data_IF_687652272796
#
_entry.id   IF_687652272796
#
_cell.length_a   1.000
_cell.length_b   1.000
_cell.length_c   1.000
_cell.angle_alpha   90.00
_cell.angle_beta   90.00
_cell.angle_gamma   90.00
#
_symmetry.space_group_name_H-M   'P 1'
#
loop_
_entity.id
_entity.type
_entity.pdbx_description
1 polymer ?
#
# COMPACT_ATOMS: atom_id res chain seq x y z
N UNK A 1 11.29 -26.64 -5.43
CA UNK A 1 11.40 -25.57 -5.94
C UNK A 1 9.54 -25.28 -6.24
N UNK A 2 9.22 -24.04 -5.65
CA UNK A 2 7.77 -23.80 -5.56
C UNK A 2 7.69 -23.65 -7.13
N UNK A 3 6.46 -24.65 -7.72
CA UNK A 3 6.74 -24.02 -9.26
C UNK A 3 5.55 -23.29 -9.83
N UNK A 4 4.81 -22.68 -8.98
CA UNK A 4 4.07 -21.20 -8.71
C UNK A 4 4.58 -20.05 -9.47
N UNK A 5 6.33 -20.03 -8.43
CA UNK A 5 7.23 -18.88 -8.80
C UNK A 5 8.24 -19.04 -9.64
N UNK A 6 8.15 -19.82 -10.73
CA UNK A 6 9.26 -20.86 -11.64
C UNK A 6 9.46 -19.59 -12.99
N UNK A 7 8.05 -18.80 -13.24
CA UNK A 7 8.42 -17.54 -14.08
C UNK A 7 8.80 -16.50 -13.52
N UNK A 8 8.61 -16.08 -12.16
CA UNK A 8 8.94 -15.21 -11.34
C UNK A 8 10.82 -14.82 -11.31
N UNK A 9 10.94 -16.75 -10.98
CA UNK A 9 12.69 -16.36 -10.67
C UNK A 9 13.23 -16.48 -11.93
N UNK A 10 12.25 -17.10 -13.47
CA UNK A 10 13.22 -16.69 -14.86
C UNK A 10 13.80 -14.79 -15.04
N UNK A 11 12.39 -14.55 -14.88
CA UNK A 11 12.70 -12.73 -14.68
C UNK A 11 13.44 -12.31 -13.46
N UNK A 12 13.42 -12.44 -12.55
CA UNK A 12 14.24 -11.77 -11.57
C UNK A 12 15.67 -12.26 -10.55
N UNK A 13 15.97 -13.78 -11.65
CA UNK A 13 16.84 -14.55 -11.09
C UNK A 13 16.69 -15.07 -9.43
N UNK A 14 17.41 -16.21 -9.37
CA UNK A 14 17.63 -16.81 -8.06
C UNK A 14 17.88 -15.99 -6.90
N UNK A 15 19.11 -15.37 -7.14
CA UNK A 15 19.19 -14.36 -6.13
C UNK A 15 18.29 -13.09 -5.15
N UNK A 16 17.56 -12.66 -6.41
CA UNK A 16 16.52 -12.15 -6.20
C UNK A 16 15.74 -12.91 -5.33
N UNK A 17 14.93 -14.14 -5.57
CA UNK A 17 13.65 -15.16 -5.53
C UNK A 17 13.95 -15.12 -4.18
N UNK A 18 15.21 -15.67 -3.55
CA UNK A 18 15.64 -15.65 -1.99
C UNK A 18 15.80 -14.50 -1.50
N UNK A 19 16.17 -13.33 -1.64
CA UNK A 19 15.71 -12.29 -1.20
C UNK A 19 14.70 -11.61 -0.63
N UNK A 20 13.69 -12.00 -1.68
CA UNK A 20 12.40 -11.83 -1.62
C UNK A 20 11.56 -12.56 -0.15
N UNK A 21 12.02 -14.14 -0.44
CA UNK A 21 11.41 -14.95 0.29
C UNK A 21 11.81 -14.86 1.92
N UNK A 22 12.91 -14.23 1.91
CA UNK A 22 13.15 -13.40 3.22
C UNK A 22 12.68 -12.06 3.88
N UNK A 23 12.04 -11.50 2.82
CA UNK A 23 11.76 -10.42 3.18
C UNK A 23 10.38 -10.29 4.18
N UNK A 24 10.00 -9.30 4.63
CA UNK A 24 9.23 -9.21 5.48
C UNK A 24 8.61 -7.56 5.12
N UNK A 25 7.24 -7.27 4.31
CA UNK A 25 6.83 -6.24 3.98
C UNK A 25 5.36 -5.77 4.52
N UNK A 26 5.69 -5.03 5.21
CA UNK A 26 4.31 -3.97 5.80
C UNK A 26 3.66 -3.14 4.54
N UNK A 27 2.14 -3.66 4.49
CA UNK A 27 1.38 -2.86 3.66
C UNK A 27 0.13 -2.10 4.75
N UNK A 28 -0.06 -0.74 4.53
CA UNK A 28 -1.07 -0.09 5.28
C UNK A 28 -2.14 0.54 4.35
N UNK A 29 -3.04 0.25 4.61
CA UNK A 29 -4.32 0.59 3.84
C UNK A 29 -4.66 -0.67 2.68
N UNK A 30 -5.44 -1.40 2.91
CA UNK A 30 -5.97 -2.36 2.15
C UNK A 30 -6.89 -2.04 1.17
N UNK A 31 -7.27 -0.56 0.93
CA UNK A 31 -8.10 -0.23 0.04
C UNK A 31 -8.09 -0.53 -1.94
N UNK A 32 -8.11 0.41 -2.55
CA UNK A 32 -8.16 0.39 -4.16
C UNK A 32 -6.37 0.50 -4.17
N UNK A 33 -5.60 0.43 -3.42
CA UNK A 33 -4.54 0.28 -4.18
C UNK A 33 -3.22 -0.56 -3.39
N UNK A 34 -3.14 -0.69 -2.12
CA UNK A 34 -2.36 -1.59 -1.15
C UNK A 34 -3.63 -3.29 -1.13
N UNK A 35 -4.33 -3.33 -1.73
CA UNK A 35 -4.95 -4.71 -1.35
C UNK A 35 -4.46 -5.39 -3.13
N UNK A 36 -3.92 -4.46 -3.80
CA UNK A 36 -3.53 -5.41 -4.90
C UNK A 36 -2.11 -5.35 -5.12
N UNK A 37 -1.82 -4.38 -3.97
CA UNK A 37 0.05 -4.43 -3.80
C UNK A 37 0.69 -5.44 -3.06
N UNK A 38 -0.46 -6.24 -1.77
CA UNK A 38 -0.64 -7.10 -1.46
C UNK A 38 -0.51 -8.15 -1.73
N UNK A 39 -1.30 -8.15 -2.66
CA UNK A 39 -1.53 -9.45 -3.93
C UNK A 39 -0.13 -9.73 -4.97
N UNK A 40 0.10 -8.33 -5.53
CA UNK A 40 1.46 -8.81 -6.07
C UNK A 40 2.33 -8.84 -5.84
N UNK A 41 3.04 -8.92 -4.47
CA UNK A 41 4.02 -9.05 -3.11
C UNK A 41 4.13 -10.54 -3.33
N UNK A 42 2.69 -10.81 -2.73
CA UNK A 42 2.60 -11.93 -2.26
C UNK A 42 3.09 -13.27 -3.63
N UNK A 43 2.48 -12.86 -4.67
CA UNK A 43 2.55 -13.13 -5.90
C UNK A 43 4.18 -13.58 -6.41
N UNK A 44 4.52 -12.79 -6.25
CA UNK A 44 5.76 -12.47 -6.54
C UNK A 44 6.80 -13.40 -5.43
N UNK A 45 6.75 -13.94 -4.43
CA UNK A 45 7.25 -14.49 -3.54
C UNK A 45 7.86 -14.25 -2.18
N UNK A 46 7.38 -12.95 -1.85
CA UNK A 46 7.23 -12.15 -0.66
C UNK A 46 7.39 -13.15 0.20
N UNK A 47 8.46 -13.52 1.25
CA UNK A 47 8.33 -14.23 2.29
C UNK A 47 7.17 -14.00 3.46
N UNK A 48 7.07 -12.70 3.99
CA UNK A 48 6.17 -12.39 4.73
C UNK A 48 5.66 -10.70 4.95
N UNK A 49 4.16 -11.11 5.02
CA UNK A 49 3.32 -9.80 5.40
C UNK A 49 2.55 -9.91 6.12
N UNK A 50 3.00 -8.18 6.52
CA UNK A 50 1.95 -7.42 7.38
C UNK A 50 0.98 -6.54 6.80
N UNK A 51 -0.46 -7.03 7.26
CA UNK A 51 -1.42 -6.36 6.59
C UNK A 51 -2.10 -5.84 7.57
N UNK A 52 -2.15 -3.91 6.87
CA UNK A 52 -2.53 -3.38 8.39
C UNK A 52 -3.75 -2.45 7.48
N UNK A 53 -5.33 -2.57 8.17
CA UNK A 53 -6.35 -2.22 7.57
C UNK A 53 -7.54 -2.47 9.42
N UNK A 54 -7.94 -1.10 9.75
CA UNK A 54 -9.24 -1.00 10.33
C UNK A 54 -10.66 -1.63 10.15
N UNK A 55 -10.71 -1.03 8.69
CA UNK A 55 -12.07 -1.06 8.13
C UNK A 55 -12.39 -2.27 7.71
N UNK A 56 -13.78 -2.95 7.41
CA UNK A 56 -14.78 -3.87 6.83
C UNK A 56 -14.41 -3.25 5.70
N UNK A 57 -15.19 -5.01 5.12
CA UNK A 57 -15.92 -5.11 3.17
C UNK A 57 -16.78 -4.06 2.82
N UNK A 58 -16.60 -2.94 2.61
CA UNK A 58 -18.23 -2.56 2.26
C UNK A 58 -18.51 -3.17 0.85
N UNK A 59 -19.92 -3.22 0.17
CA UNK A 59 -20.47 -3.12 -1.72
C UNK A 59 -19.75 -1.85 -1.97
N UNK A 60 -19.47 -0.92 -1.71
CA UNK A 60 -18.94 0.40 -2.68
C UNK A 60 -17.46 -0.17 -2.88
N UNK A 61 -17.01 -1.25 -2.33
CA UNK A 61 -15.52 -1.78 -2.71
C UNK A 61 -15.00 -2.63 -3.94
N UNK A 62 -15.80 -2.87 -4.18
CA UNK A 62 -15.81 -4.56 -5.46
C UNK A 62 -15.72 -3.68 -6.65
N UNK A 63 -15.86 -2.46 -6.87
CA UNK A 63 -15.32 -1.93 -7.91
C UNK A 63 -13.41 -1.67 -7.93
N UNK A 64 -13.11 -1.46 -6.42
CA UNK A 64 -11.51 -1.09 -6.85
C UNK A 64 -11.01 -2.47 -5.84
N UNK A 65 -11.21 -3.20 -5.09
CA UNK A 65 -10.45 -3.45 -4.04
C UNK A 65 -10.41 -5.38 -4.05
N UNK A 66 -8.95 -5.65 -4.18
CA UNK A 66 -8.74 -7.03 -4.16
C UNK A 66 -9.51 -8.36 -3.31
N UNK A 67 -9.80 -8.01 -2.32
CA UNK A 67 -10.80 -8.99 -1.31
C UNK A 67 -11.96 -8.61 -1.13
N UNK A 68 -12.36 -7.62 -1.71
CA UNK A 68 -13.79 -7.22 -2.04
C UNK A 68 -15.01 -7.81 -2.94
N UNK A 69 -15.65 -8.94 -2.64
CA UNK A 69 -16.53 -9.91 -2.80
C UNK A 69 -17.53 -9.88 -2.56
N UNK A 70 -18.71 -10.60 -3.18
CA UNK A 70 -20.34 -10.52 -2.54
C UNK A 70 -20.00 -11.70 -1.27
N UNK A 71 -19.34 -12.39 -1.04
CA UNK A 71 -18.52 -13.18 -0.12
C UNK A 71 -18.08 -12.90 0.80
N UNK A 72 -17.03 -11.81 0.97
CA UNK A 72 -16.74 -11.25 1.91
C UNK A 72 -16.94 -9.95 2.76
N UNK A 73 -18.02 -9.43 1.90
CA UNK A 73 -18.96 -8.30 2.58
C UNK A 73 -19.06 -8.45 4.18
N UNK A 74 -18.73 -7.37 4.85
CA UNK A 74 -18.71 -7.12 6.82
C UNK A 74 -17.38 -8.01 7.17
N UNK A 75 -16.63 -8.80 6.81
CA UNK A 75 -15.11 -9.05 6.90
C UNK A 75 -14.52 -7.82 7.02
N UNK A 76 -13.53 -8.13 7.95
CA UNK A 76 -12.25 -7.42 8.25
C UNK A 76 -11.31 -7.38 6.89
N UNK A 77 -10.98 -5.95 6.55
CA UNK A 77 -10.09 -6.13 4.98
C UNK A 77 -9.02 -7.02 5.37
N UNK A 78 -8.05 -6.42 6.58
CA UNK A 78 -6.90 -7.07 6.80
C UNK A 78 -7.11 -8.84 7.02
N UNK A 79 -7.89 -9.33 7.38
CA UNK A 79 -8.20 -10.47 7.77
C UNK A 79 -8.98 -11.83 6.29
N UNK A 80 -10.00 -10.87 5.61
CA UNK A 80 -10.21 -11.06 4.32
C UNK A 80 -8.83 -11.60 3.47
N UNK A 81 -8.11 -10.27 3.24
CA UNK A 81 -7.38 -9.98 2.33
C UNK A 81 -6.40 -11.64 3.11
N UNK A 82 -5.72 -11.28 4.15
CA UNK A 82 -4.41 -12.19 4.33
C UNK A 82 -5.46 -13.99 3.96
N UNK A 83 -6.54 -13.88 4.03
CA UNK A 83 -7.14 -15.57 4.15
C UNK A 83 -7.37 -15.72 2.09
N UNK A 84 -7.89 -14.41 1.49
CA UNK A 84 -7.03 -14.88 0.06
C UNK A 84 -5.66 -14.95 -0.49
N UNK A 85 -4.49 -14.22 0.38
CA UNK A 85 -3.26 -14.57 0.18
C UNK A 85 -2.75 -15.76 0.91
N UNK A 86 -3.45 -16.43 1.51
CA UNK A 86 -2.96 -17.60 2.09
C UNK A 86 -3.43 -18.75 1.10
N UNK A 87 -4.12 -18.68 -0.06
CA UNK A 87 -4.85 -19.76 -0.68
C UNK A 87 -3.50 -19.48 -1.85
N UNK A 88 -2.92 -17.96 -2.36
CA UNK A 88 -2.22 -17.72 -3.29
C UNK A 88 -1.18 -18.08 -2.91
N UNK A 89 -0.10 -18.11 -1.79
CA UNK A 89 1.04 -18.85 -1.70
C UNK A 89 1.31 -19.23 -0.36
N UNK A 90 0.67 -20.62 0.08
CA UNK A 90 0.46 -20.98 1.51
C UNK A 90 1.43 -20.91 2.51
N UNK A 91 3.05 -20.70 1.94
CA UNK A 91 4.41 -20.24 1.82
C UNK A 91 4.78 -19.26 2.67
N UNK A 92 3.77 -18.37 1.86
CA UNK A 92 3.90 -17.01 3.02
C UNK A 92 3.19 -16.71 3.94
N UNK A 93 4.16 -16.30 5.03
CA UNK A 93 3.57 -16.08 6.44
C UNK A 93 2.62 -14.59 6.50
N UNK A 94 1.65 -14.39 7.20
CA UNK A 94 0.77 -13.52 7.02
C UNK A 94 0.41 -12.91 8.45
N UNK A 95 0.37 -11.57 8.37
CA UNK A 95 0.40 -11.16 9.89
C UNK A 95 -1.02 -9.84 9.53
N UNK A 96 -2.09 -10.25 9.42
CA UNK A 96 -3.51 -9.59 9.72
C UNK A 96 -3.62 -8.58 11.15
N UNK A 97 -3.91 -7.11 10.56
CA UNK A 97 -3.40 -6.45 12.04
C UNK A 97 -4.86 -5.57 11.76
N UNK A 98 -5.93 -6.17 12.26
CA UNK A 98 -7.46 -5.30 12.21
C UNK A 98 -7.25 -3.69 12.97
N UNK A 99 -6.63 -2.70 12.54
CA UNK A 99 -6.31 -1.53 13.30
C UNK A 99 -5.91 -0.08 12.40
N UNK A 100 -6.00 0.46 12.79
CA UNK A 100 -5.48 1.97 12.35
C UNK A 100 -4.25 2.29 12.71
N UNK A 101 -2.86 2.88 12.00
CA UNK A 101 -2.17 3.00 12.19
C UNK A 101 -2.15 4.71 12.73
N UNK A 102 -1.84 4.47 14.22
CA UNK A 102 -1.92 6.28 14.79
C UNK A 102 -0.33 6.45 14.77
N UNK A 103 -0.27 7.74 15.10
CA UNK A 103 1.28 8.57 16.05
C UNK A 103 1.63 8.00 17.27
N UNK A 104 0.02 7.43 18.09
CA UNK A 104 0.15 7.36 19.47
C UNK A 104 0.08 5.78 19.36
N UNK A 105 0.40 4.89 18.59
CA UNK A 105 0.14 3.87 18.91
C UNK A 105 1.94 3.29 17.88
N UNK A 106 2.48 4.15 17.20
CA UNK A 106 3.52 3.78 16.43
C UNK A 106 4.46 2.65 16.84
N UNK A 107 5.09 2.66 18.24
CA UNK A 107 5.59 1.92 18.79
C UNK A 107 4.89 0.70 18.84
N UNK A 108 4.24 0.15 19.04
CA UNK A 108 3.22 -1.06 18.53
C UNK A 108 3.47 -1.60 17.40
N UNK A 109 3.42 -0.34 16.20
CA UNK A 109 3.58 -1.32 15.07
C UNK A 109 5.03 -1.14 14.64
N UNK A 110 6.05 -0.54 14.83
CA UNK A 110 7.50 -0.39 14.89
C UNK A 110 8.29 -1.53 15.71
N UNK A 111 7.50 -2.27 16.68
CA UNK A 111 8.06 -3.59 17.21
C UNK A 111 8.68 -4.71 16.46
N UNK A 112 7.77 -4.42 15.26
CA UNK A 112 8.52 -5.97 14.31
C UNK A 112 9.26 -5.13 13.35
N UNK A 113 10.59 -6.02 12.71
CA UNK A 113 11.27 -5.37 12.19
C UNK A 113 11.04 -5.68 10.94
N UNK A 114 10.70 -4.25 9.75
CA UNK A 114 10.69 -4.66 8.73
C UNK A 114 11.60 -4.43 7.73
N UNK A 115 11.91 -4.91 6.10
CA UNK A 115 12.34 -4.58 5.62
C UNK A 115 12.11 -3.43 4.43
N UNK A 116 10.49 -3.81 4.45
CA UNK A 116 10.31 -2.54 3.27
C UNK A 116 8.42 -2.21 4.15
N UNK A 117 8.52 -1.12 3.90
CA UNK A 117 6.89 -0.21 3.64
C UNK A 117 6.03 -0.13 2.70
N UNK A 118 5.05 -0.50 2.35
CA UNK A 118 4.16 0.23 1.57
C UNK A 118 2.63 0.80 2.15
N UNK A 119 3.29 2.54 1.77
CA UNK A 119 1.92 3.31 2.44
C UNK A 119 0.65 3.39 1.57
N UNK A 120 -0.11 2.71 1.19
CA UNK A 120 -1.52 3.30 1.05
C UNK A 120 -2.62 3.74 1.97
N UNK A 121 -2.17 4.68 2.99
CA UNK A 121 -3.54 4.74 3.90
C UNK A 121 -3.11 6.28 3.23
N UNK A 122 -4.93 6.69 3.17
CA UNK A 122 -5.41 8.06 2.80
C UNK A 122 -5.31 9.40 3.63
N UNK A 123 -5.36 8.70 5.38
CA UNK A 123 -5.60 10.03 6.08
C UNK A 123 -3.91 10.62 5.89
N UNK A 124 -3.99 11.56 5.83
CA UNK A 124 -2.97 12.89 5.39
C UNK A 124 -1.82 12.01 6.62
N UNK A 125 -2.59 12.56 8.24
CA UNK A 125 -1.77 12.89 9.40
C UNK A 125 -1.06 11.51 9.63
N UNK A 126 -2.12 10.25 9.89
CA UNK A 126 -1.16 9.12 9.81
C UNK A 126 -0.24 8.73 8.15
N UNK A 127 -0.20 9.24 7.60
CA UNK A 127 0.60 9.12 6.29
C UNK A 127 2.27 9.72 6.56
N UNK A 128 1.84 11.02 7.05
CA UNK A 128 3.10 11.55 7.16
C UNK A 128 3.69 11.14 8.46
N UNK A 129 3.22 10.82 9.12
CA UNK A 129 3.96 10.19 10.89
C UNK A 129 4.45 8.94 10.28
N UNK A 130 4.06 7.89 9.78
CA UNK A 130 4.66 6.80 9.24
C UNK A 130 5.64 6.90 8.19
N UNK A 131 5.78 7.69 7.49
CA UNK A 131 6.69 8.75 6.54
C UNK A 131 8.01 8.94 7.67
N UNK A 132 7.69 9.92 8.11
CA UNK A 132 8.78 10.67 8.91
C UNK A 132 9.43 9.29 10.09
N UNK A 133 8.71 8.58 10.66
CA UNK A 133 9.09 7.36 11.61
C UNK A 133 9.50 6.52 10.52
N UNK A 134 9.51 6.43 9.61
CA UNK A 134 10.01 4.87 8.49
C UNK A 134 11.61 5.45 8.33
N UNK A 135 11.59 7.23 8.04
CA UNK A 135 12.91 7.45 7.68
C UNK A 135 13.75 7.87 8.80
N UNK A 136 13.41 7.95 10.26
CA UNK A 136 13.76 8.03 11.02
C UNK A 136 14.68 6.43 11.69
N UNK A 137 13.97 5.78 11.04
CA UNK A 137 14.32 4.68 11.77
C UNK A 137 15.39 3.72 10.12
N UNK A 138 15.20 4.24 9.38
CA UNK A 138 16.18 3.93 8.09
C UNK A 138 15.29 2.75 7.79
N UNK A 139 13.92 2.48 7.66
CA UNK A 139 13.10 1.79 7.01
C UNK A 139 12.65 1.92 5.72
N UNK A 140 12.95 1.81 4.20
CA UNK A 140 12.79 1.91 3.37
C UNK A 140 11.00 1.92 3.12
N UNK A 141 10.63 2.74 2.53
CA UNK A 141 9.15 3.25 2.42
C UNK A 141 8.85 3.49 1.36
N UNK A 142 7.44 3.24 0.34
CA UNK A 142 7.06 4.32 -0.78
C UNK A 142 5.38 4.25 -0.53
N UNK A 143 4.99 5.86 -1.01
CA UNK A 143 4.28 6.03 -0.61
C UNK A 143 3.21 5.74 -1.79
N UNK A 144 1.93 5.53 -1.67
CA UNK A 144 0.80 5.80 -2.55
C UNK A 144 0.09 7.05 -2.79
N UNK A 145 -0.21 7.72 -3.96
CA UNK A 145 -0.88 8.73 -3.66
C UNK A 145 -2.25 9.00 -4.58
N UNK A 146 -2.87 9.85 -4.96
CA UNK A 146 -4.31 10.01 -4.80
C UNK A 146 -4.50 9.48 -6.60
N UNK A 147 -5.11 8.17 -6.65
CA UNK A 147 -5.41 7.69 -7.49
C UNK A 147 -7.26 7.74 -8.47
N UNK A 148 -7.53 8.05 -7.16
CA UNK A 148 -9.27 8.34 -7.31
C UNK A 148 -9.74 9.14 -8.47
N UNK A 149 -10.74 8.67 -9.59
CA UNK A 149 -11.22 9.47 -10.32
C UNK A 149 -10.17 10.01 -11.70
N UNK A 150 -9.25 9.11 -11.85
CA UNK A 150 -8.44 9.16 -13.02
C UNK A 150 -9.06 7.73 -13.98
N UNK A 151 -8.81 7.79 -15.07
CA UNK A 151 -8.69 7.26 -16.48
C UNK A 151 -7.68 6.14 -16.93
N UNK A 152 -6.46 6.75 -16.90
CA UNK A 152 -5.38 6.66 -17.76
C UNK A 152 -4.35 5.63 -16.37
N UNK A 153 -4.55 4.62 -16.52
CA UNK A 153 -3.03 3.52 -15.98
C UNK A 153 -1.79 3.83 -16.87
N UNK A 154 -1.71 4.02 -17.76
CA UNK A 154 -0.69 4.53 -18.92
C UNK A 154 0.37 5.58 -17.73
N UNK A 155 0.02 6.56 -16.77
CA UNK A 155 0.33 7.76 -16.80
C UNK A 155 0.86 7.45 -15.03
N UNK A 156 0.47 5.92 -14.69
CA UNK A 156 1.14 6.17 -13.01
C UNK A 156 2.54 6.09 -13.81
N UNK A 157 3.20 6.58 -12.99
CA UNK A 157 4.54 6.44 -12.78
C UNK A 157 5.07 6.62 -11.00
N UNK A 158 6.60 5.96 -11.15
CA UNK A 158 7.18 6.31 -9.57
C UNK A 158 7.84 7.15 -9.75
N UNK A 159 8.39 8.29 -8.89
CA UNK A 159 9.02 9.41 -9.01
C UNK A 159 9.20 9.67 -6.99
N UNK A 160 10.04 10.87 -7.45
CA UNK A 160 10.44 11.52 -5.69
C UNK A 160 9.21 12.76 -5.88
N UNK A 161 9.19 12.91 -4.28
CA UNK A 161 7.57 13.70 -3.98
C UNK A 161 7.53 15.31 -4.73
N UNK A 162 9.21 15.33 -4.63
CA UNK A 162 8.71 17.00 -5.22
C UNK A 162 9.29 16.97 -6.73
N UNK A 163 8.69 16.03 -7.71
CA UNK A 163 8.23 15.87 -8.80
C UNK A 163 6.89 15.65 -8.96
N UNK A 164 6.22 15.59 -8.03
CA UNK A 164 4.24 15.58 -8.52
C UNK A 164 3.56 16.73 -9.10
N UNK A 165 3.02 16.34 -9.55
CA UNK A 165 2.20 17.82 -10.56
C UNK A 165 0.33 16.96 -10.26
N UNK A 166 -0.08 17.70 -10.58
CA UNK A 166 -1.71 17.13 -11.07
C UNK A 166 -3.16 16.26 -9.65
N UNK A 167 -1.98 16.46 -8.62
CA UNK A 167 -2.73 15.14 -7.57
C UNK A 167 -2.15 16.58 -6.10
N UNK A 168 -3.65 16.92 -5.89
CA UNK A 168 -4.15 17.42 -3.99
C UNK A 168 -3.65 17.02 -3.29
N UNK A 169 -3.41 15.61 -2.85
CA UNK A 169 -2.72 14.84 -1.72
C UNK A 169 -1.37 15.00 -1.75
N UNK A 170 -0.79 14.88 -3.15
CA UNK A 170 0.89 15.13 -3.25
C UNK A 170 1.13 16.58 -2.88
N UNK A 171 0.54 17.53 -3.29
CA UNK A 171 1.16 19.02 -3.25
C UNK A 171 0.70 19.16 -1.25
N UNK A 172 -0.09 18.49 -0.59
CA UNK A 172 -0.35 18.59 0.48
C UNK A 172 0.89 17.54 1.19
N UNK A 173 1.18 16.88 1.12
CA UNK A 173 1.78 15.82 1.50
C UNK A 173 3.26 16.44 1.51
N UNK A 174 3.53 17.18 -0.33
CA UNK A 174 4.88 17.56 -0.43
C UNK A 174 5.50 18.63 0.78
N UNK A 175 4.51 19.59 1.02
CA UNK A 175 4.11 20.64 1.71
C UNK A 175 4.87 20.32 3.02
N UNK A 176 3.86 19.51 3.70
CA UNK A 176 4.16 19.20 5.16
C UNK A 176 5.82 18.17 4.91
N UNK A 177 6.23 17.02 4.55
CA UNK A 177 7.69 16.59 4.16
C UNK A 177 8.17 17.83 4.11
N UNK A 178 8.29 18.24 3.19
CA UNK A 178 9.56 19.86 3.40
C UNK A 178 9.22 20.35 4.81
N UNK A 179 8.31 20.97 5.46
CA UNK A 179 7.93 21.32 6.73
C UNK A 179 8.62 20.76 8.01
N UNK A 180 9.04 19.27 7.31
CA UNK A 180 9.61 17.84 8.71
C UNK A 180 10.78 17.84 8.04
N UNK A 181 11.61 18.35 7.25
CA UNK A 181 12.75 18.30 7.00
C UNK A 181 13.05 17.28 5.70
N UNK A 182 12.12 16.40 5.38
CA UNK A 182 12.04 15.60 4.24
C UNK A 182 11.78 15.72 3.06
N UNK A 183 12.76 16.56 1.81
CA UNK A 183 12.74 16.49 0.74
C UNK A 183 13.09 15.71 -0.42
N UNK A 184 13.30 14.17 -0.05
CA UNK A 184 13.32 13.11 -0.45
C UNK A 184 12.31 12.22 -0.46
N UNK A 185 10.91 11.93 -1.17
CA UNK A 185 10.13 10.24 -0.82
C UNK A 185 10.07 10.04 -1.88
N UNK A 186 10.08 8.46 -2.02
CA UNK A 186 9.37 7.23 -3.62
C UNK A 186 7.92 7.61 -3.17
N UNK A 187 7.61 7.84 -4.25
CA UNK A 187 6.04 7.78 -4.10
C UNK A 187 5.21 7.26 -5.77
N UNK A 188 4.34 6.76 -5.91
CA UNK A 188 3.59 6.22 -7.11
C UNK A 188 2.48 7.42 -7.07
N UNK A 189 2.52 7.71 -8.21
CA UNK A 189 1.15 8.79 -8.65
C UNK A 189 1.23 8.96 -9.87
N UNK A 190 -0.36 9.25 -10.68
CA UNK A 190 -0.37 10.25 -12.23
C UNK A 190 -0.55 11.53 -12.07
N UNK A 191 -0.02 12.42 -12.50
CA UNK A 191 -0.23 13.34 -13.34
C UNK A 191 -1.28 13.71 -13.53
N UNK A 192 -2.17 12.80 -14.58
CA UNK A 192 -3.80 12.73 -14.61
C UNK A 192 -4.60 13.82 -14.00
N UNK A 193 -5.11 15.21 -14.22
CA UNK A 193 -6.05 15.53 -13.65
C UNK A 193 -7.65 14.43 -13.30
N UNK A 194 -8.05 14.61 -11.84
CA UNK A 194 -8.97 13.73 -11.55
C UNK A 194 -9.76 14.76 -12.15
N UNK A 195 -10.94 13.69 -12.87
CA UNK A 195 -12.27 13.79 -13.11
C UNK A 195 -13.11 14.25 -12.38
N UNK A 196 -14.02 15.24 -12.40
CA UNK A 196 -15.15 16.27 -11.71
C UNK A 196 -15.85 14.78 -11.61
N UNK A 197 -16.73 14.64 -10.45
CA UNK A 197 -18.08 13.48 -10.68
C UNK A 197 -19.16 14.26 -10.87
N UNK A 198 -19.36 13.56 -12.38
CA UNK A 198 -20.93 14.06 -13.07
C UNK A 198 -21.94 15.06 -12.41
N UNK A 199 -22.06 14.28 -11.11
CA UNK A 199 -23.30 14.22 -9.89
C UNK A 199 -22.59 15.23 -9.18
N UNK A 200 -21.30 15.79 -8.53
CA UNK A 200 -21.27 16.35 -7.49
C UNK A 200 -21.79 15.46 -5.85
N UNK A 201 -21.47 14.42 -5.87
CA UNK A 201 -21.75 13.45 -4.56
C UNK A 201 -20.67 13.73 -3.84
N UNK A 202 -19.83 13.44 -4.46
CA UNK A 202 -18.40 13.41 -3.45
C UNK A 202 -16.98 14.22 -3.64
N UNK A 203 -16.97 14.74 -2.89
CA UNK A 203 -15.55 15.51 -3.03
C UNK A 203 -14.76 14.94 -3.21
N UNK A 204 -13.55 14.73 -4.46
CA UNK A 204 -12.45 14.04 -3.78
C UNK A 204 -12.14 14.27 -2.77
N UNK A 205 -11.24 12.88 -1.89
CA UNK A 205 -10.51 13.40 -0.66
C UNK A 205 -9.33 14.37 -0.81
N UNK A 206 -8.81 15.10 0.09
CA UNK A 206 -7.70 16.08 -0.12
C UNK A 206 -6.15 15.07 -0.76
#
# INVERSE_FOLDING_TARGET
MNEALTRTQMLLGHTAMERLARSHVAVLGLGGVGSWCAEALCRSGVGQLTLVDQDEIAPSNINRQAAALHSTIGEKKAEATARRLADIAPTCVLHPRVARYEAATREDFFSTRYDFIVDAIDLVSCKLDLIETAHQRNIPIISALGTGNKRDAQQLRLADISQTQGCPLARIIRKELRARGIVRHPVVFSPELAHAAEDGTEAPPP
#
